data_IF_695656558563
#
_entry.id   IF_695656558563
#
_cell.length_a   1.000
_cell.length_b   1.000
_cell.length_c   1.000
_cell.angle_alpha   90.00
_cell.angle_beta   90.00
_cell.angle_gamma   90.00
#
_symmetry.space_group_name_H-M   'P 1'
#
loop_
_entity.id
_entity.type
_entity.pdbx_description
1 polymer ?
#
# COMPACT_ATOMS: atom_id res chain seq x y z
N UNK A 1 8.99 24.17 -2.25
CA UNK A 1 9.97 23.42 -2.09
C UNK A 1 8.81 22.33 -1.96
N UNK A 2 9.30 20.79 -2.72
CA UNK A 2 8.56 19.71 -3.45
C UNK A 2 7.43 18.56 -2.80
N UNK A 3 6.35 19.35 -2.79
CA UNK A 3 5.12 18.26 -2.10
C UNK A 3 5.34 16.92 -2.75
N UNK A 4 6.24 16.32 -2.05
CA UNK A 4 6.12 14.96 -2.51
C UNK A 4 7.13 14.30 -1.25
N UNK A 5 7.06 14.47 -0.18
CA UNK A 5 7.32 13.54 1.13
C UNK A 5 6.43 12.05 1.08
N UNK A 6 5.64 11.28 -0.28
CA UNK A 6 5.24 10.33 0.25
C UNK A 6 6.54 9.33 0.47
N UNK A 7 6.71 8.79 2.08
CA UNK A 7 7.88 8.24 2.53
C UNK A 7 7.91 7.29 1.25
N UNK A 8 9.41 7.01 1.08
CA UNK A 8 10.02 6.00 0.09
C UNK A 8 9.24 4.57 0.84
N UNK A 9 9.21 4.49 2.09
CA UNK A 9 8.97 3.36 2.66
C UNK A 9 7.15 2.71 1.94
N UNK A 10 6.79 3.63 1.58
CA UNK A 10 5.19 3.99 1.46
C UNK A 10 5.14 3.27 0.33
N UNK A 11 5.84 3.96 -0.99
CA UNK A 11 5.90 3.52 -2.04
C UNK A 11 6.59 2.30 -2.19
N UNK A 12 7.56 1.54 -1.29
CA UNK A 12 8.00 0.01 -1.52
C UNK A 12 6.92 -0.32 -0.96
N UNK A 13 6.26 -0.43 0.37
CA UNK A 13 5.27 -1.12 0.18
C UNK A 13 3.97 -1.13 -0.11
N UNK A 14 3.85 -0.41 -0.82
CA UNK A 14 3.02 0.25 -2.50
C UNK A 14 3.04 -1.02 -3.26
N UNK A 15 4.39 -0.99 -3.99
CA UNK A 15 4.92 -2.41 -5.25
C UNK A 15 4.66 -3.65 -4.01
N UNK A 16 5.30 -3.68 -3.16
CA UNK A 16 5.13 -4.78 -2.42
C UNK A 16 3.34 -5.95 -2.49
N UNK A 17 2.87 -4.52 -2.00
CA UNK A 17 1.25 -4.89 -1.89
C UNK A 17 0.64 -5.23 -3.31
N UNK A 18 0.94 -4.63 -4.31
CA UNK A 18 0.50 -5.61 -6.10
C UNK A 18 1.26 -6.61 -6.12
N UNK A 19 2.10 -6.51 -6.11
CA UNK A 19 2.94 -8.12 -6.37
C UNK A 19 1.99 -8.93 -5.88
N UNK A 20 1.76 -9.15 -4.57
CA UNK A 20 1.00 -9.55 -3.46
C UNK A 20 0.46 -10.36 -4.28
N UNK A 21 -1.21 -9.28 -4.69
CA UNK A 21 -2.30 -8.83 -5.18
C UNK A 21 -2.34 -10.14 -6.19
N UNK A 22 -1.04 -9.48 -7.15
CA UNK A 22 -1.41 -9.80 -8.75
C UNK A 22 -1.10 -11.65 -8.85
N UNK A 23 0.06 -11.69 -7.61
CA UNK A 23 0.02 -12.92 -7.31
C UNK A 23 -0.49 -13.75 -6.83
N UNK A 24 -1.48 -13.02 -5.60
CA UNK A 24 -2.58 -14.17 -4.79
C UNK A 24 -3.94 -13.40 -4.82
N UNK A 25 -4.64 -12.82 -5.63
CA UNK A 25 -5.88 -11.85 -5.96
C UNK A 25 -7.08 -12.32 -4.74
N UNK A 26 -6.75 -13.45 -4.73
CA UNK A 26 -7.51 -14.12 -3.11
C UNK A 26 -7.25 -13.92 -1.67
N UNK A 27 -5.75 -13.21 -1.75
CA UNK A 27 -5.48 -12.56 -0.46
C UNK A 27 -6.45 -11.40 -0.01
N UNK A 28 -6.33 -11.19 1.71
CA UNK A 28 -6.97 -10.00 2.38
C UNK A 28 -6.18 -9.21 2.30
N UNK A 29 -6.43 -7.66 1.53
CA UNK A 29 -6.00 -6.73 1.06
C UNK A 29 -5.23 -5.91 2.80
N UNK A 30 -6.22 -6.05 3.67
CA UNK A 30 -5.76 -5.42 5.38
C UNK A 30 -4.78 -6.45 5.58
N UNK A 31 -4.36 -7.49 5.11
CA UNK A 31 -3.37 -8.36 5.46
C UNK A 31 -2.21 -8.56 5.10
N UNK A 32 -1.80 -7.89 3.88
CA UNK A 32 -0.94 -7.40 3.03
C UNK A 32 -0.94 -6.27 3.16
N UNK A 33 -1.54 -5.13 3.79
CA UNK A 33 -1.36 -3.99 4.23
C UNK A 33 -0.21 -3.69 5.86
N UNK A 34 -0.97 -4.83 6.32
CA UNK A 34 -0.52 -4.90 7.56
C UNK A 34 0.90 -6.11 7.57
N UNK A 35 1.40 -6.83 6.76
CA UNK A 35 2.24 -7.71 6.28
C UNK A 35 3.28 -6.32 5.82
N UNK A 36 2.62 -5.42 5.15
CA UNK A 36 3.77 -4.35 4.35
C UNK A 36 3.80 -2.90 5.47
N UNK A 37 3.28 -3.13 6.58
CA UNK A 37 3.48 -2.11 8.02
C UNK A 37 4.56 -2.70 8.14
N UNK A 38 4.49 -3.96 8.83
CA UNK A 38 5.62 -4.60 9.73
C UNK A 38 6.63 -4.50 8.81
N UNK A 39 6.81 -4.81 7.56
CA UNK A 39 7.83 -5.16 6.51
C UNK A 39 8.86 -3.91 6.98
N UNK A 40 7.90 -2.77 6.21
CA UNK A 40 8.60 -1.76 5.99
C UNK A 40 8.83 -0.18 7.17
N UNK A 41 8.35 -0.77 8.13
CA UNK A 41 8.40 -0.52 9.54
C UNK A 41 7.95 1.39 9.28
N UNK A 42 6.59 0.78 8.66
CA UNK A 42 5.70 1.65 8.47
C UNK A 42 4.92 2.70 9.72
N UNK A 43 4.88 3.95 10.06
CA UNK A 43 4.42 4.47 10.93
C UNK A 43 2.71 4.25 10.76
N UNK A 44 1.68 4.55 11.83
CA UNK A 44 0.18 4.44 11.43
C UNK A 44 0.08 5.36 10.62
N UNK A 45 0.56 6.28 10.29
CA UNK A 45 0.40 7.30 9.38
C UNK A 45 0.25 6.91 7.70
N UNK A 46 1.53 6.48 7.83
CA UNK A 46 2.32 5.55 6.67
C UNK A 46 1.38 4.75 6.10
N UNK A 47 1.10 3.98 6.94
CA UNK A 47 0.26 2.70 6.56
C UNK A 47 -1.18 3.17 6.26
N UNK A 48 -1.75 3.55 7.35
CA UNK A 48 -3.18 4.50 6.66
C UNK A 48 -3.11 5.28 5.35
N UNK A 49 -2.15 5.71 5.40
CA UNK A 49 -1.80 6.37 4.02
C UNK A 49 -1.52 5.48 2.31
N UNK A 50 -1.38 4.49 2.92
CA UNK A 50 -1.10 3.58 2.27
C UNK A 50 -2.54 2.53 2.01
N UNK A 51 -3.35 2.57 2.95
CA UNK A 51 -4.04 2.09 2.39
C UNK A 51 -5.40 2.89 1.79
N UNK A 52 -5.01 4.14 1.79
CA UNK A 52 -5.82 4.90 1.09
C UNK A 52 -5.35 4.95 0.00
N UNK A 53 -4.35 4.88 -0.46
CA UNK A 53 -3.52 4.99 -2.24
C UNK A 53 -3.98 3.44 -2.86
N UNK A 54 -3.99 2.44 -2.01
CA UNK A 54 -4.02 1.41 -2.66
C UNK A 54 -5.61 1.47 -2.98
N UNK A 55 -6.71 1.64 -2.01
CA UNK A 55 -7.57 1.98 -2.25
C UNK A 55 -8.51 2.88 -3.55
N UNK A 56 -7.95 4.23 -3.84
CA UNK A 56 -7.93 4.74 -4.22
C UNK A 56 -7.47 4.36 -6.07
N UNK A 57 -6.53 3.21 -5.99
CA UNK A 57 -5.99 3.31 -7.02
C UNK A 57 -7.20 1.65 -7.83
N UNK A 58 -7.42 0.76 -7.05
CA UNK A 58 -8.22 -0.47 -7.27
C UNK A 58 -9.88 0.66 -7.43
N UNK A 59 -10.92 1.15 -7.35
CA UNK A 59 -11.49 1.90 -7.21
C UNK A 59 -11.17 2.78 -8.45
N UNK A 60 -10.36 3.35 -9.16
CA UNK A 60 -10.47 3.44 -10.93
C UNK A 60 -10.06 2.45 -11.65
N UNK A 61 -9.93 1.35 -11.08
CA UNK A 61 -9.23 0.04 -12.01
C UNK A 61 -10.80 -0.65 -12.47
N UNK A 62 -11.82 -0.58 -11.69
CA UNK A 62 -13.08 -1.10 -11.78
C UNK A 62 -14.08 -0.45 -12.48
N UNK A 63 -14.01 0.58 -13.62
CA UNK A 63 -15.36 1.19 -14.38
C UNK A 63 -14.28 0.67 -15.92
#
# INVERSE_FOLDING_TARGET
MSIVSQSELVRKALAYVFEQRAAAPEKNLAGLLDEAGMRFNLTPLDSAALERIFYEAQTMEGR
#
